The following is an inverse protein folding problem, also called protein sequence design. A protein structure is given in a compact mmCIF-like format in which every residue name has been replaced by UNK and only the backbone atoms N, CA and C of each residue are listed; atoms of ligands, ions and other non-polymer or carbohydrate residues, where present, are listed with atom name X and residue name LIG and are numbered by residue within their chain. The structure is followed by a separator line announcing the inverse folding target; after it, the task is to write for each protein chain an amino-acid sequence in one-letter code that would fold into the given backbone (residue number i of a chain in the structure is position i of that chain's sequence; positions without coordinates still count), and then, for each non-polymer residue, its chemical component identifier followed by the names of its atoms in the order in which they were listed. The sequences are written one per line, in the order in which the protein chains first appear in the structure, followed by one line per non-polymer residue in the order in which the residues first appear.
data_IF_180948058916
#
_entry.id   IF_180948058916
#
_cell.length_a   1.000
_cell.length_b   1.000
_cell.length_c   1.000
_cell.angle_alpha   90.00
_cell.angle_beta   90.00
_cell.angle_gamma   90.00
#
_symmetry.space_group_name_H-M   'P 1'
#
loop_
_entity.id
_entity.type
_entity.pdbx_description
1 polymer ?
#
# COMPACT_ATOMS: atom_id res chain seq x y z
N UNK A 1 -12.19 23.89 -21.24
CA UNK A 1 -11.18 23.17 -20.27
C UNK A 1 -10.10 22.49 -20.93
N UNK A 2 -8.90 22.40 -20.69
CA UNK A 2 -8.26 21.75 -21.23
C UNK A 2 -7.75 20.58 -20.13
N UNK A 3 -8.08 18.88 -20.02
CA UNK A 3 -7.80 18.36 -18.71
C UNK A 3 -6.67 17.00 -19.58
N UNK A 4 -5.54 16.72 -19.11
CA UNK A 4 -4.56 15.42 -19.18
C UNK A 4 -4.45 14.34 -18.28
N UNK A 5 -4.91 13.64 -18.56
CA UNK A 5 -4.16 11.89 -17.56
C UNK A 5 -2.94 11.50 -18.18
N UNK A 6 -1.91 11.54 -16.99
CA UNK A 6 -0.25 11.03 -17.42
C UNK A 6 -0.28 9.90 -17.50
N UNK A 7 -0.99 8.66 -16.78
CA UNK A 7 -0.57 7.55 -16.82
C UNK A 7 -1.66 6.39 -16.74
N UNK A 8 -2.78 6.75 -18.08
CA UNK A 8 -3.79 5.69 -17.65
C UNK A 8 -3.78 4.29 -17.58
N UNK A 9 -2.74 3.38 -18.22
CA UNK A 9 -2.01 2.20 -17.79
C UNK A 9 -2.07 2.09 -16.49
N UNK A 10 -1.52 2.63 -15.43
CA UNK A 10 -1.74 2.28 -14.32
C UNK A 10 -2.34 2.05 -13.43
N UNK A 11 -3.49 1.98 -13.83
CA UNK A 11 -4.76 1.81 -13.49
C UNK A 11 -5.33 0.30 -13.97
N UNK A 12 -4.73 0.13 -14.99
CA UNK A 12 -5.31 -1.43 -16.04
C UNK A 12 -6.49 -0.98 -16.42
N UNK A 13 -7.01 0.25 -17.32
CA UNK A 13 -8.29 0.84 -17.34
C UNK A 13 -8.72 -0.50 -18.71
N UNK A 14 -8.56 -1.45 -19.11
CA UNK A 14 -9.47 -2.56 -19.95
C UNK A 14 -10.52 -2.83 -19.05
N UNK A 15 -10.72 -3.41 -17.79
CA UNK A 15 -11.87 -3.66 -17.37
C UNK A 15 -12.47 -3.06 -16.71
N UNK A 16 -12.35 -1.30 -16.56
CA UNK A 16 -12.92 -0.44 -15.87
C UNK A 16 -13.72 0.15 -16.91
N UNK A 17 -15.16 0.73 -16.22
CA UNK A 17 -15.87 2.26 -16.83
C UNK A 17 -14.84 3.41 -16.90
N UNK A 18 -14.58 4.08 -17.72
CA UNK A 18 -14.27 5.92 -17.73
C UNK A 18 -15.68 6.09 -18.07
N UNK A 19 -16.41 5.54 -18.92
CA UNK A 19 -17.39 6.64 -19.78
C UNK A 19 -18.15 7.57 -19.03
N UNK A 20 -18.42 7.88 -17.72
CA UNK A 20 -18.77 9.21 -16.68
C UNK A 20 -17.85 10.10 -16.69
N UNK A 21 -16.41 9.78 -16.60
CA UNK A 21 -15.51 10.64 -16.44
C UNK A 21 -15.17 10.96 -17.39
N UNK A 22 -14.68 10.26 -18.80
CA UNK A 22 -14.74 10.95 -19.95
C UNK A 22 -15.85 12.05 -20.75
N UNK A 23 -17.21 11.56 -20.30
CA UNK A 23 -18.05 12.42 -20.65
C UNK A 23 -18.42 13.36 -20.25
N UNK A 24 -17.22 14.47 -19.30
CA UNK A 24 -17.49 15.33 -18.56
C UNK A 24 -16.90 15.94 -19.73
N UNK A 25 -17.55 17.85 -19.89
CA UNK A 25 -16.90 18.61 -21.13
C UNK A 25 -16.21 19.60 -20.91
N UNK A 26 -14.85 18.54 -21.44
CA UNK A 26 -13.71 18.96 -21.04
C UNK A 26 -12.86 18.53 -22.33
N UNK A 27 -11.68 18.93 -22.49
CA UNK A 27 -10.83 18.42 -23.81
C UNK A 27 -9.39 17.89 -23.24
N UNK A 28 -9.84 16.58 -23.55
CA UNK A 28 -9.29 15.15 -22.87
C UNK A 28 -7.59 15.29 -23.82
N UNK A 29 -6.64 14.92 -23.35
CA UNK A 29 -5.70 14.18 -23.26
C UNK A 29 -5.15 13.18 -22.80
N UNK A 30 -5.00 12.28 -23.13
CA UNK A 30 -5.03 10.49 -22.10
C UNK A 30 -3.42 10.22 -22.85
N UNK A 31 -2.79 10.32 -21.94
CA UNK A 31 -1.19 9.45 -21.75
C UNK A 31 -1.73 8.16 -21.41
N UNK A 32 -0.84 7.07 -21.87
CA UNK A 32 -0.78 5.37 -21.35
C UNK A 32 0.07 5.79 -19.87
N UNK A 33 1.60 6.41 -20.28
CA UNK A 33 2.40 6.52 -19.16
C UNK A 33 3.07 7.73 -19.59
N UNK A 34 3.82 8.54 -18.48
CA UNK A 34 4.60 9.49 -18.24
C UNK A 34 6.01 9.65 -17.50
N UNK A 35 6.84 9.89 -18.44
CA UNK A 35 8.09 9.62 -17.78
C UNK A 35 8.59 10.83 -16.89
N UNK A 36 9.23 10.84 -15.97
CA UNK A 36 9.25 12.23 -15.08
C UNK A 36 9.83 13.66 -16.06
N UNK A 37 10.41 13.51 -16.94
CA UNK A 37 11.03 14.46 -17.88
C UNK A 37 9.96 14.58 -18.71
N UNK A 38 9.13 14.16 -19.15
CA UNK A 38 7.91 14.57 -19.99
C UNK A 38 7.04 15.51 -19.24
N UNK A 39 6.49 15.21 -17.65
CA UNK A 39 5.60 15.56 -17.09
C UNK A 39 5.29 16.92 -17.19
N UNK A 40 6.38 18.08 -17.73
CA UNK A 40 6.70 19.38 -17.40
C UNK A 40 6.08 19.86 -19.17
N UNK A 41 6.37 19.07 -19.94
CA UNK A 41 5.82 19.75 -21.50
C UNK A 41 4.13 19.54 -21.62
N UNK A 42 4.12 17.84 -20.90
CA UNK A 42 2.34 17.28 -21.35
C UNK A 42 1.61 18.47 -20.28
N UNK A 43 1.84 19.47 -19.38
CA UNK A 43 0.60 19.91 -18.89
C UNK A 43 0.96 21.02 -18.77
N UNK A 44 1.93 21.91 -19.38
CA UNK A 44 2.52 23.13 -20.34
C UNK A 44 0.93 24.06 -20.60
N UNK A 45 -0.11 23.24 -20.63
CA UNK A 45 -1.07 24.25 -21.42
C UNK A 45 -2.43 23.46 -20.93
N UNK A 46 -2.40 22.71 -19.44
CA UNK A 46 -3.32 22.06 -18.97
C UNK A 46 -4.08 22.83 -17.96
N UNK A 47 -5.24 22.85 -17.92
CA UNK A 47 -6.48 23.20 -16.96
C UNK A 47 -7.00 22.41 -15.61
N UNK A 48 -6.89 21.21 -15.83
CA UNK A 48 -6.75 20.05 -15.18
C UNK A 48 -5.66 19.05 -15.18
N UNK A 49 -4.95 18.33 -14.58
CA UNK A 49 -4.20 17.62 -14.12
C UNK A 49 -4.60 16.07 -13.31
N UNK A 50 -4.66 14.64 -13.96
CA UNK A 50 -4.91 13.53 -13.11
C UNK A 50 -3.53 12.67 -13.22
N UNK A 51 -3.06 12.27 -12.14
CA UNK A 51 -2.07 11.58 -12.14
C UNK A 51 -2.19 10.54 -11.07
N UNK A 52 -1.78 9.33 -11.36
CA UNK A 52 -1.80 8.14 -10.18
C UNK A 52 -0.62 8.15 -9.59
N UNK A 53 1.07 8.29 -10.81
CA UNK A 53 2.13 7.93 -10.05
C UNK A 53 3.17 9.16 -10.37
N UNK A 54 2.33 9.20 -12.11
CA UNK A 54 3.32 10.15 -12.68
C UNK A 54 3.65 11.52 -11.69
N UNK A 55 4.84 12.16 -11.67
CA UNK A 55 5.62 13.26 -10.32
C UNK A 55 5.28 14.28 -10.68
N UNK A 56 4.70 15.08 -10.01
CA UNK A 56 4.70 16.69 -10.51
C UNK A 56 5.08 17.50 -9.49
N UNK A 57 5.84 17.97 -10.08
CA UNK A 57 7.09 18.50 -9.34
C UNK A 57 7.12 20.43 -9.44
N UNK A 58 7.70 20.98 -8.69
CA UNK A 58 7.82 22.44 -8.13
C UNK A 58 8.65 22.78 -10.13
N UNK A 59 9.37 22.73 -10.44
CA UNK A 59 9.56 22.91 -11.80
C UNK A 59 8.30 22.67 -13.17
N UNK A 60 8.09 21.56 -12.79
CA UNK A 60 6.45 21.11 -13.77
C UNK A 60 5.46 22.36 -13.61
N UNK A 61 5.13 22.08 -12.53
CA UNK A 61 4.33 23.24 -11.83
C UNK A 61 4.66 24.81 -12.14
N UNK A 62 6.01 25.27 -11.67
CA UNK A 62 5.95 26.38 -12.32
C UNK A 62 6.07 26.90 -13.97
N UNK A 63 5.78 26.18 -14.95
CA UNK A 63 5.71 25.84 -15.98
C UNK A 63 4.20 25.73 -16.43
N UNK A 64 3.17 25.12 -15.78
CA UNK A 64 1.92 24.64 -16.05
C UNK A 64 1.30 26.58 -15.41
N UNK A 65 1.00 27.39 -16.57
CA UNK A 65 0.44 28.56 -15.88
C UNK A 65 -0.78 28.73 -16.05
N UNK A 66 -2.12 27.76 -16.61
CA UNK A 66 -2.99 27.46 -16.79
C UNK A 66 -3.36 27.19 -15.80
N UNK A 67 -3.19 25.52 -15.20
CA UNK A 67 -3.15 24.58 -14.12
C UNK A 67 -3.98 25.09 -13.12
N UNK A 68 -5.36 24.71 -13.12
CA UNK A 68 -5.83 25.16 -12.04
C UNK A 68 -6.30 24.06 -10.66
N UNK A 69 -6.56 22.78 -11.30
CA UNK A 69 -6.60 21.54 -10.44
C UNK A 69 -5.79 20.15 -10.69
N UNK A 70 -5.33 19.50 -9.69
CA UNK A 70 -4.87 18.48 -9.65
C UNK A 70 -5.66 17.57 -8.85
N UNK A 71 -6.23 16.08 -9.87
CA UNK A 71 -6.56 14.82 -9.38
C UNK A 71 -5.51 13.93 -8.99
N UNK A 72 -5.34 13.52 -7.97
CA UNK A 72 -4.17 12.12 -7.71
C UNK A 72 -5.64 11.18 -7.61
N UNK A 73 -4.70 10.15 -8.67
CA UNK A 73 -5.75 8.99 -8.65
C UNK A 73 -4.95 7.79 -7.32
N UNK A 74 -4.92 8.20 -6.53
CA UNK A 74 -4.50 7.40 -5.34
C UNK A 74 -4.94 7.85 -3.63
N UNK A 75 -4.96 7.50 -2.65
CA UNK A 75 -4.59 8.07 -1.48
C UNK A 75 -3.67 8.90 -0.72
N UNK A 76 -2.12 8.14 -1.20
CA UNK A 76 -1.31 8.60 -0.96
C UNK A 76 -0.95 10.37 -1.61
N UNK A 77 0.00 11.07 -1.31
CA UNK A 77 -0.31 12.18 -2.12
C UNK A 77 1.25 12.53 -2.97
N UNK A 78 2.01 11.53 -2.63
CA UNK A 78 3.68 11.78 -3.02
C UNK A 78 4.16 12.00 -4.20
N UNK A 79 3.25 11.23 -5.29
CA UNK A 79 3.59 11.87 -6.90
C UNK A 79 3.05 13.42 -6.78
N UNK A 80 2.32 14.48 -5.65
CA UNK A 80 2.82 15.98 -5.97
C UNK A 80 3.03 16.75 -5.35
N UNK A 81 4.12 17.81 -5.43
CA UNK A 81 4.50 18.72 -4.39
C UNK A 81 3.39 19.61 -4.09
N UNK A 82 3.21 19.44 -2.80
CA UNK A 82 2.01 20.19 -2.67
C UNK A 82 1.97 21.36 -1.96
N UNK A 83 3.49 21.65 -1.52
CA UNK A 83 4.04 22.54 -1.20
C UNK A 83 3.93 24.25 -2.52
N UNK A 84 4.62 23.47 -3.48
CA UNK A 84 4.73 24.50 -4.78
C UNK A 84 3.04 24.39 -5.28
N UNK A 85 2.41 22.95 -5.70
CA UNK A 85 0.96 23.51 -5.72
C UNK A 85 0.52 24.37 -4.96
N UNK A 86 0.20 24.66 -3.56
CA UNK A 86 -0.33 25.74 -3.19
C UNK A 86 0.28 27.01 -3.14
N UNK A 87 1.64 27.08 -3.74
CA UNK A 87 2.25 28.38 -3.96
C UNK A 87 1.50 28.93 -5.29
N UNK A 88 1.79 28.04 -6.57
CA UNK A 88 0.78 28.34 -7.67
C UNK A 88 -1.02 28.18 -7.33
N UNK A 89 -1.15 28.06 -6.36
CA UNK A 89 -3.12 28.38 -6.14
C UNK A 89 -3.91 27.17 -6.87
N UNK A 90 -3.30 26.23 -6.82
CA UNK A 90 -3.51 24.87 -7.72
C UNK A 90 -3.67 24.38 -6.48
N UNK A 91 -5.27 23.58 -7.27
CA UNK A 91 -6.31 22.91 -6.26
C UNK A 91 -5.94 21.60 -6.30
N UNK A 92 -5.29 20.36 -5.05
CA UNK A 92 -5.45 19.20 -4.86
C UNK A 92 -6.36 18.41 -4.64
N UNK A 93 -7.18 17.42 -5.49
CA UNK A 93 -7.99 16.25 -4.54
C UNK A 93 -7.33 15.56 -5.26
N UNK A 94 -7.41 14.51 -4.38
CA UNK A 94 -7.20 12.67 -4.04
C UNK A 94 -8.46 11.99 -3.42
N UNK A 95 -7.75 10.72 -3.49
CA UNK A 95 -9.16 9.39 -3.84
C UNK A 95 -8.97 9.11 -2.40
N UNK A 96 -10.15 8.52 -1.37
CA UNK A 96 -10.40 8.11 -0.31
C UNK A 96 -10.84 6.85 0.01
N UNK A 97 -10.58 5.65 0.77
CA UNK A 97 -11.20 4.91 1.48
C UNK A 97 -11.66 4.03 0.26
N UNK A 98 -10.95 4.04 -0.70
CA UNK A 98 -11.53 3.56 -2.54
C UNK A 98 -10.82 1.76 -2.54
N UNK A 99 -9.65 1.80 -1.48
CA UNK A 99 -9.04 0.47 -1.59
C UNK A 99 -9.36 -0.21 -0.57
N UNK A 100 -9.90 -0.08 0.34
CA UNK A 100 -10.12 -0.69 1.75
C UNK A 100 -10.13 -2.20 1.76
N UNK A 101 -11.30 -2.61 0.95
CA UNK A 101 -11.42 -4.08 0.91
C UNK A 101 -10.75 -4.77 0.37
N UNK A 102 -10.06 -4.47 -0.74
CA UNK A 102 -8.97 -5.03 -1.62
C UNK A 102 -7.74 -5.06 -0.90
N UNK A 103 -7.05 -4.29 -0.01
CA UNK A 103 -6.23 -4.16 1.03
C UNK A 103 -6.20 -5.28 1.94
N UNK A 104 -7.43 -5.17 2.59
CA UNK A 104 -7.91 -6.23 3.95
C UNK A 104 -7.29 -7.37 3.54
N UNK A 105 -8.04 -7.98 2.15
CA UNK A 105 -8.05 -9.33 1.40
C UNK A 105 -6.71 -9.71 1.19
N UNK A 106 -5.88 -8.47 0.76
CA UNK A 106 -4.35 -9.06 0.26
C UNK A 106 -3.65 -9.33 1.42
N UNK A 107 -3.74 -8.32 2.66
CA UNK A 107 -3.24 -8.76 3.81
C UNK A 107 -3.79 -10.15 4.68
N UNK A 108 -4.84 -10.27 4.62
CA UNK A 108 -5.14 -11.73 5.23
C UNK A 108 -4.91 -13.10 3.74
N UNK A 109 -4.87 -12.93 2.82
CA UNK A 109 -4.03 -13.32 2.03
C UNK A 109 -2.45 -13.97 2.34
N UNK A 110 -2.00 -12.85 2.79
CA UNK A 110 -0.58 -12.90 3.23
C UNK A 110 -0.93 -13.71 4.38
N UNK A 111 -1.21 -12.98 5.29
CA UNK A 111 -0.97 -14.09 6.83
C UNK A 111 -1.42 -15.41 6.41
N UNK A 112 -2.23 -15.76 6.10
CA UNK A 112 -2.71 -17.17 5.52
C UNK A 112 -1.79 -17.88 4.82
N UNK A 113 -1.48 -17.36 3.96
CA UNK A 113 -0.34 -17.98 2.99
C UNK A 113 0.91 -18.39 3.65
N UNK A 114 1.31 -17.02 4.70
CA UNK A 114 2.20 -17.92 5.65
C UNK A 114 1.91 -18.41 6.82
N UNK A 115 0.71 -18.55 7.50
CA UNK A 115 0.30 -19.33 8.48
C UNK A 115 0.42 -21.11 8.22
N UNK A 116 -0.32 -20.91 7.03
CA UNK A 116 -0.67 -22.14 6.32
C UNK A 116 0.58 -22.83 5.65
N UNK A 117 1.63 -22.33 5.27
CA UNK A 117 2.64 -22.53 4.03
C UNK A 117 2.47 -23.15 3.18
N UNK A 118 1.47 -22.38 2.44
CA UNK A 118 0.46 -22.38 1.81
C UNK A 118 1.55 -23.06 0.44
N UNK A 119 2.07 -21.43 -0.06
CA UNK A 119 3.36 -21.84 -0.94
C UNK A 119 4.39 -23.44 -0.99
N UNK A 120 4.82 -23.41 0.03
CA UNK A 120 5.28 -24.63 0.39
C UNK A 120 5.12 -26.03 0.28
N UNK A 121 3.12 -26.20 0.93
CA UNK A 121 2.72 -27.18 0.20
C UNK A 121 2.19 -27.33 -1.43
N UNK A 122 1.56 -26.14 -1.78
CA UNK A 122 1.72 -26.31 -2.81
C UNK A 122 2.30 -26.85 -3.92
N UNK A 123 3.81 -26.03 -3.69
CA UNK A 123 5.01 -26.14 -4.62
C UNK A 123 5.48 -28.30 -4.15
N UNK A 124 5.24 -29.01 -3.14
CA UNK A 124 5.30 -30.09 -2.71
C UNK A 124 4.13 -31.20 -3.34
N UNK A 125 3.46 -30.63 -3.83
CA UNK A 125 2.20 -31.02 -4.46
C UNK A 125 2.64 -31.65 -5.72
N UNK A 126 2.87 -30.64 -6.07
CA UNK A 126 3.33 -30.72 -8.11
C UNK A 126 4.38 -30.64 -8.39
N UNK A 127 5.52 -31.15 -7.39
CA UNK A 127 7.25 -30.74 -7.91
C UNK A 127 7.30 -32.95 -7.33
N UNK A 128 6.24 -33.49 -6.99
CA UNK A 128 6.39 -34.67 -6.66
C UNK A 128 6.60 -35.60 -5.41
N UNK A 129 6.90 -34.60 -4.52
CA UNK A 129 7.36 -34.31 -3.33
C UNK A 129 6.35 -35.63 -2.48
N UNK A 130 4.79 -34.70 -2.40
CA UNK A 130 3.58 -35.85 -2.15
C UNK A 130 3.50 -37.00 -2.44
N UNK A 131 3.76 -37.24 -4.14
CA UNK A 131 3.90 -38.37 -4.44
C UNK A 131 4.81 -39.66 -4.64
N UNK A 132 5.70 -39.37 -4.00
CA UNK A 132 6.83 -39.91 -2.87
C UNK A 132 6.53 -40.33 -1.52
N UNK A 133 5.23 -39.74 -1.25
CA UNK A 133 5.51 -39.99 0.42
C UNK A 133 4.28 -41.28 0.46
N UNK A 134 4.60 -41.88 1.60
CA UNK A 134 4.46 -42.83 2.48
C UNK A 134 3.27 -42.92 3.32
N UNK A 135 2.83 -41.11 3.00
CA UNK A 135 1.89 -40.96 4.15
C UNK A 135 0.62 -40.14 2.55
N UNK A 136 -0.99 -40.39 3.48
CA UNK A 136 -1.85 -39.95 2.60
C UNK A 136 -1.90 -38.57 2.58
N UNK A 137 -0.67 -37.62 3.22
CA UNK A 137 -0.85 -36.58 3.51
C UNK A 137 1.13 -35.59 3.86
N UNK A 138 1.16 -34.84 3.64
CA UNK A 138 2.80 -34.32 3.92
C UNK A 138 2.27 -33.40 5.38
N UNK A 139 3.00 -33.87 6.48
CA UNK A 139 3.29 -32.77 7.65
C UNK A 139 5.03 -31.88 7.75
N UNK A 140 5.44 -32.08 6.35
CA UNK A 140 6.95 -31.36 6.63
C UNK A 140 7.21 -29.94 6.69
N UNK A 141 5.94 -29.07 6.34
CA UNK A 141 6.02 -27.64 7.25
C UNK A 141 4.79 -27.38 7.94
N UNK A 142 5.50 -26.91 9.63
CA UNK A 142 4.64 -26.68 10.29
C UNK A 142 3.64 -25.60 10.14
N UNK A 143 2.20 -26.01 10.07
CA UNK A 143 1.01 -25.44 10.47
C UNK A 143 0.58 -24.81 11.53
N UNK A 144 0.58 -23.77 11.71
CA UNK A 144 -0.27 -22.84 12.99
C UNK A 144 -1.60 -21.88 13.11
N UNK A 145 -2.42 -22.33 13.85
CA UNK A 145 -4.16 -22.12 13.94
C UNK A 145 -3.56 -20.82 14.40
N UNK A 146 -4.75 -19.62 13.73
CA UNK A 146 -5.05 -18.57 14.18
C UNK A 146 -5.33 -18.44 15.86
N UNK A 147 -6.01 -19.31 16.01
CA UNK A 147 -7.18 -19.06 17.11
C UNK A 147 -6.04 -18.84 18.38
N UNK A 148 -6.56 -17.89 19.10
CA UNK A 148 -5.51 -17.27 20.61
C UNK A 148 -4.78 -16.75 20.44
N UNK A 149 -3.83 -16.03 19.03
CA UNK A 149 -2.76 -15.51 18.75
C UNK A 149 -3.00 -14.11 18.62
N UNK A 150 -2.11 -12.95 18.87
CA UNK A 150 -1.81 -11.53 18.93
C UNK A 150 -1.65 -10.95 17.44
N UNK A 151 -2.69 -10.64 16.78
CA UNK A 151 -3.15 -9.48 16.23
C UNK A 151 -2.30 -8.21 16.91
N UNK A 152 -1.17 -7.65 16.06
CA UNK A 152 -0.63 -6.22 16.72
C UNK A 152 -1.08 -5.20 15.19
N UNK A 153 -1.90 -4.43 15.79
CA UNK A 153 -1.41 -3.05 14.05
C UNK A 153 -0.87 -2.26 14.52
N UNK A 154 -0.10 -1.55 13.72
CA UNK A 154 0.73 -0.49 13.37
C UNK A 154 0.03 0.70 12.59
N UNK A 155 -1.03 1.66 13.25
CA UNK A 155 -1.95 2.45 12.57
C UNK A 155 -3.09 2.39 12.26
N UNK A 156 -4.16 2.45 13.73
CA UNK A 156 -5.51 2.24 13.19
C UNK A 156 -6.43 2.86 13.21
N UNK A 157 -5.89 3.25 11.46
CA UNK A 157 -6.88 4.32 10.67
C UNK A 157 -7.64 3.18 10.02
N UNK A 158 -7.96 3.74 8.99
CA UNK A 158 -9.42 3.19 8.48
C UNK A 158 -8.84 1.49 8.31
N UNK A 159 -7.87 1.43 7.37
CA UNK A 159 -7.12 0.11 6.56
C UNK A 159 -6.86 -0.90 8.07
N UNK A 160 -6.21 -0.45 9.17
CA UNK A 160 -5.78 -0.81 10.17
C UNK A 160 -7.15 -1.40 11.21
N UNK A 161 -8.28 -0.99 11.31
CA UNK A 161 -9.72 -1.43 11.65
C UNK A 161 -10.33 -2.22 11.06
N UNK A 162 -9.87 -2.14 9.76
CA UNK A 162 -10.90 -2.86 8.87
C UNK A 162 -10.14 -4.14 8.97
N UNK A 163 -8.73 -4.56 8.87
CA UNK A 163 -7.57 -5.62 9.39
C UNK A 163 -7.84 -6.02 10.84
N UNK A 164 -7.85 -5.32 11.69
CA UNK A 164 -8.61 -6.09 12.68
C UNK A 164 -9.65 -6.56 12.97
N UNK A 165 -10.49 -6.12 12.50
CA UNK A 165 -12.27 -6.50 12.09
C UNK A 165 -12.27 -7.79 11.95
N UNK A 166 -11.89 -8.42 10.87
CA UNK A 166 -10.92 -9.73 10.63
C UNK A 166 -11.04 -10.82 11.12
N UNK A 167 -10.25 -10.04 12.09
CA UNK A 167 -8.97 -10.53 13.18
C UNK A 167 -10.06 -11.60 14.29
N UNK A 168 -10.98 -10.70 14.30
CA UNK A 168 -12.15 -11.44 15.27
C UNK A 168 -12.80 -12.73 14.59
N UNK A 169 -12.78 -12.89 13.47
CA UNK A 169 -13.18 -13.56 13.07
C UNK A 169 -12.93 -15.21 13.20
N UNK A 170 -11.57 -14.90 13.13
CA UNK A 170 -10.09 -15.82 13.18
C UNK A 170 -10.11 -16.55 14.80
N UNK A 171 -10.98 -15.76 15.37
CA UNK A 171 -10.61 -15.37 17.21
C UNK A 171 -9.10 -15.38 17.47
N UNK A 172 -8.18 -13.98 16.60
CA UNK A 172 -7.39 -13.79 17.05
C UNK A 172 -7.90 -12.21 18.57
N UNK A 173 -6.57 -12.25 19.25
CA UNK A 173 -6.46 -11.22 20.08
C UNK A 173 -6.23 -9.96 19.21
N UNK A 174 -6.71 -8.69 19.14
CA UNK A 174 -6.24 -7.64 18.54
C UNK A 174 -5.85 -6.72 19.47
N UNK A 175 -3.98 -5.88 19.54
CA UNK A 175 -3.35 -5.12 20.25
C UNK A 175 -3.24 -4.25 18.93
N UNK A 176 -3.07 -2.58 19.56
CA UNK A 176 -2.58 -1.24 19.01
C UNK A 176 -1.17 -0.86 19.13
N UNK A 177 -0.87 -0.45 18.30
CA UNK A 177 0.76 0.27 19.17
C UNK A 177 0.35 1.68 18.95
N UNK A 178 1.57 2.62 20.28
CA UNK A 178 1.75 3.72 20.38
C UNK A 178 2.34 4.14 19.31
N UNK A 179 2.69 4.74 18.45
CA UNK A 179 3.88 5.52 17.76
C UNK A 179 4.52 6.55 18.23
N UNK A 180 5.94 5.89 18.54
CA UNK A 180 6.78 7.72 18.80
C UNK A 180 6.15 8.76 18.09
N UNK A 181 6.17 9.97 19.13
CA UNK A 181 5.72 10.87 18.95
C UNK A 181 4.33 11.34 19.37
N UNK A 182 3.75 10.84 19.14
CA UNK A 182 2.16 10.57 19.17
C UNK A 182 1.42 10.59 20.37
N UNK A 183 0.76 11.63 21.12
CA UNK A 183 -0.15 11.43 21.94
C UNK A 183 -1.49 10.65 21.33
N UNK A 184 -2.42 9.73 22.02
CA UNK A 184 -3.52 9.13 22.41
C UNK A 184 -4.46 9.71 23.25
N UNK A 185 -5.52 9.34 23.18
CA UNK A 185 -6.87 9.89 23.75
C UNK A 185 -7.14 8.41 24.28
N UNK A 186 -7.46 7.67 23.60
CA UNK A 186 -7.53 6.56 24.70
C UNK A 186 -6.16 6.00 24.88
N UNK A 187 -6.48 4.81 26.13
CA UNK A 187 -4.77 4.35 26.71
C UNK A 187 -4.86 3.26 26.31
N UNK A 188 -5.59 2.23 25.44
CA UNK A 188 -5.49 1.33 25.12
C UNK A 188 -4.45 0.84 24.23
N UNK A 189 -3.56 1.70 23.79
CA UNK A 189 -2.35 1.85 23.00
C UNK A 189 -1.22 0.99 23.94
N UNK A 190 -0.39 0.13 23.43
CA UNK A 190 0.61 -0.75 23.79
C UNK A 190 1.82 0.18 23.56
N UNK A 191 2.90 0.55 24.21
CA UNK A 191 4.52 0.88 23.60
C UNK A 191 4.92 0.06 22.83
N UNK A 192 6.12 0.47 21.88
CA UNK A 192 6.04 -0.15 20.79
C UNK A 192 7.17 -1.74 21.08
N UNK A 193 7.74 -1.56 21.92
CA UNK A 193 8.42 -2.27 22.90
C UNK A 193 7.76 -3.35 23.24
N UNK A 194 7.02 -3.39 23.89
CA UNK A 194 6.13 -4.18 24.49
C UNK A 194 5.03 -5.00 23.71
N UNK A 195 4.53 -4.02 22.61
CA UNK A 195 3.27 -4.12 21.31
C UNK A 195 4.41 -5.44 20.91
N UNK A 196 6.10 -5.33 20.02
CA UNK A 196 6.39 -6.43 19.32
C UNK A 196 6.80 -7.65 19.73
N UNK A 197 7.20 -7.61 21.45
CA UNK A 197 7.15 -8.75 21.88
C UNK A 197 5.64 -9.49 22.58
N UNK A 198 4.39 -8.97 22.55
CA UNK A 198 3.65 -9.55 22.88
C UNK A 198 2.70 -10.48 21.22
N UNK A 199 2.62 -9.87 19.95
CA UNK A 199 2.25 -9.89 18.83
C UNK A 199 2.81 -11.08 18.19
N UNK A 200 2.14 -12.04 17.89
CA UNK A 200 2.10 -13.08 16.73
C UNK A 200 2.17 -12.67 15.92
N UNK A 201 1.30 -12.02 15.08
CA UNK A 201 1.26 -11.21 13.42
C UNK A 201 1.44 -9.67 13.72
N UNK A 202 2.06 -9.09 12.97
CA UNK A 202 2.29 -7.68 13.27
C UNK A 202 2.48 -7.15 11.59
N UNK A 203 0.81 -6.45 11.94
CA UNK A 203 0.87 -5.81 10.39
C UNK A 203 0.70 -4.12 10.59
N UNK A 204 1.40 -3.69 9.43
CA UNK A 204 1.76 -2.28 9.47
C UNK A 204 0.90 -1.08 8.82
N UNK A 205 0.16 -0.24 8.99
CA UNK A 205 -1.07 0.44 8.88
C UNK A 205 -0.56 1.67 8.60
N UNK A 206 0.29 2.02 9.04
CA UNK A 206 1.28 3.74 9.30
C UNK A 206 1.23 4.51 7.72
N UNK A 207 1.05 5.86 8.10
CA UNK A 207 1.97 6.17 6.68
C UNK A 207 3.30 6.44 6.44
N UNK A 208 4.64 6.69 5.90
CA UNK A 208 5.80 7.00 6.08
C UNK A 208 5.83 8.27 6.60
N UNK A 209 6.72 8.46 7.23
CA UNK A 209 6.97 10.05 8.24
C UNK A 209 8.72 9.99 8.65
N UNK A 210 8.81 11.20 8.97
CA UNK A 210 10.24 11.24 9.57
C UNK A 210 10.30 10.42 10.97
N UNK A 211 9.20 10.38 11.94
CA UNK A 211 9.00 9.46 12.72
C UNK A 211 8.59 7.77 13.05
N UNK A 212 8.46 7.55 11.35
CA UNK A 212 8.02 5.96 10.82
C UNK A 212 8.85 5.50 10.06
N UNK A 213 10.17 6.44 9.35
CA UNK A 213 11.12 5.49 8.43
C UNK A 213 11.60 5.03 9.34
N UNK A 214 12.11 3.67 8.72
CA UNK A 214 12.47 2.34 9.44
C UNK A 214 12.11 2.27 10.68
N UNK A 215 10.79 2.84 10.96
CA UNK A 215 10.11 2.07 12.36
C UNK A 215 10.53 0.48 12.64
N UNK A 216 10.59 -0.14 12.08
CA UNK A 216 10.70 -1.82 12.26
C UNK A 216 12.23 -2.34 11.20
N UNK A 217 13.26 -1.87 12.64
CA UNK A 217 14.45 -2.31 12.28
C UNK A 217 15.46 -3.20 12.56
N UNK A 218 16.18 -3.39 13.26
CA UNK A 218 17.19 -4.64 13.60
C UNK A 218 16.62 -4.91 15.16
N UNK A 219 17.14 -3.52 15.88
CA UNK A 219 16.20 -3.57 16.84
C UNK A 219 14.88 -3.98 17.49
N UNK A 220 14.18 -3.55 16.50
CA UNK A 220 12.64 -3.90 16.44
C UNK A 220 12.22 -5.64 16.32
N UNK A 221 12.82 -6.00 15.35
CA UNK A 221 12.74 -7.52 14.85
C UNK A 221 13.55 -8.34 16.10
N UNK A 222 14.28 -8.09 16.87
CA UNK A 222 14.63 -8.79 17.71
C UNK A 222 13.87 -9.10 18.70
N UNK A 223 12.83 -8.36 18.83
CA UNK A 223 12.18 -7.82 19.97
C UNK A 223 10.74 -8.75 20.07
N UNK A 224 10.60 -9.04 18.69
CA UNK A 224 9.74 -9.80 17.95
C UNK A 224 9.92 -11.19 18.51
N UNK A 225 9.00 -12.21 18.44
CA UNK A 225 8.79 -13.81 18.42
C UNK A 225 9.31 -14.02 17.70
N UNK A 226 10.43 -15.19 17.65
CA UNK A 226 10.73 -16.02 16.69
C UNK A 226 9.91 -16.77 15.70
N UNK A 227 8.60 -17.08 16.67
CA UNK A 227 6.98 -17.49 15.49
C UNK A 227 6.77 -16.39 14.82
N UNK A 228 6.67 -15.14 15.28
CA UNK A 228 5.74 -13.98 14.86
C UNK A 228 6.03 -13.74 13.06
N UNK A 229 5.32 -13.35 12.58
CA UNK A 229 5.21 -12.95 11.03
C UNK A 229 4.73 -11.23 11.03
N UNK A 230 5.24 -10.53 9.97
CA UNK A 230 5.67 -9.61 9.87
C UNK A 230 4.61 -9.29 8.44
N UNK A 231 3.54 -8.07 8.12
CA UNK A 231 2.96 -7.55 7.31
C UNK A 231 3.10 -6.59 7.17
N UNK A 232 3.79 -5.91 5.73
CA UNK A 232 3.67 -4.69 4.94
C UNK A 232 2.91 -4.30 3.91
N UNK A 233 2.11 -3.78 4.04
CA UNK A 233 1.30 -3.69 2.62
C UNK A 233 0.99 -1.94 2.92
N UNK A 234 1.52 -0.89 4.05
CA UNK A 234 1.17 -0.04 3.94
C UNK A 234 2.25 1.42 3.31
N UNK A 235 3.46 1.12 2.93
CA UNK A 235 5.19 1.52 2.56
C UNK A 235 5.86 1.05 2.64
N UNK A 236 6.80 1.43 1.62
CA UNK A 236 8.16 0.71 1.69
C UNK A 236 8.77 1.71 2.36
N UNK A 237 10.49 1.74 3.28
CA UNK A 237 11.11 2.51 4.14
C UNK A 237 10.40 2.49 5.34
N UNK A 238 8.96 1.90 6.04
CA UNK A 238 8.49 2.01 6.89
C UNK A 238 9.58 0.58 7.82
N UNK A 239 9.75 -0.35 7.05
CA UNK A 239 10.59 -1.35 7.68
C UNK A 239 11.80 -0.97 6.84
N UNK A 240 13.23 -1.40 7.38
CA UNK A 240 14.55 -1.59 6.67
C UNK A 240 14.30 -2.75 6.31
N UNK A 241 14.65 -2.64 5.12
CA UNK A 241 14.55 -3.68 3.78
C UNK A 241 15.38 -5.05 4.35
N UNK A 242 17.03 -4.48 4.18
CA UNK A 242 18.01 -5.42 4.45
C UNK A 242 17.85 -5.74 6.01
N UNK A 243 17.60 -5.04 7.21
CA UNK A 243 17.48 -5.84 8.56
C UNK A 243 16.24 -6.70 7.93
N UNK A 244 15.11 -6.83 8.02
CA UNK A 244 14.54 -7.65 7.67
C UNK A 244 14.86 -8.94 6.72
N UNK A 245 15.70 -8.58 5.82
CA UNK A 245 16.08 -9.68 5.02
C UNK A 245 17.09 -10.40 5.99
N UNK A 246 18.02 -10.10 6.69
CA UNK A 246 18.91 -10.39 7.91
C UNK A 246 18.11 -11.57 8.93
N UNK A 247 17.45 -10.52 9.26
CA UNK A 247 16.27 -11.24 10.48
C UNK A 247 15.70 -12.70 10.14
N UNK A 248 14.73 -12.67 8.44
CA UNK A 248 14.15 -13.80 7.99
C UNK A 248 15.61 -14.76 7.30
N UNK A 249 16.53 -14.43 7.51
CA UNK A 249 18.16 -15.71 6.62
C UNK A 249 18.41 -16.26 8.28
N UNK A 250 18.23 -15.56 9.35
CA UNK A 250 18.89 -16.10 10.77
C UNK A 250 18.28 -16.86 11.69
N UNK A 251 16.59 -16.64 10.75
CA UNK A 251 15.24 -17.53 11.45
C UNK A 251 14.75 -16.06 12.94
N UNK A 252 15.22 -14.79 13.28
CA UNK A 252 14.88 -14.45 14.30
C UNK A 252 13.67 -14.02 14.05
N UNK A 253 12.65 -14.07 13.00
CA UNK A 253 11.23 -13.99 12.69
C UNK A 253 10.85 -15.06 12.00
N UNK A 254 9.59 -15.57 11.66
CA UNK A 254 9.10 -16.62 11.39
C UNK A 254 8.05 -16.36 9.78
N UNK A 255 8.49 -15.50 9.56
CA UNK A 255 7.94 -15.01 8.21
C UNK A 255 7.78 -13.96 7.65
N UNK A 256 7.86 -13.12 6.74
CA UNK A 256 7.23 -11.75 6.11
C UNK A 256 6.25 -11.76 4.96
N UNK A 257 5.19 -10.98 5.18
CA UNK A 257 4.81 -10.95 3.48
C UNK A 257 4.56 -8.89 3.11
N UNK A 258 4.82 -8.48 2.14
CA UNK A 258 5.38 -7.53 1.65
C UNK A 258 4.80 -7.29 0.40
N UNK A 259 4.21 -5.99 0.15
CA UNK A 259 3.45 -5.33 -0.49
C UNK A 259 4.33 -4.13 -1.21
N UNK A 260 5.12 -4.07 -0.69
CA UNK A 260 5.44 -2.30 -0.85
C UNK A 260 7.39 -2.33 -0.34
N UNK A 261 7.81 -2.00 -1.67
CA UNK A 261 9.30 -1.56 -1.78
C UNK A 261 9.62 0.27 -1.19
N UNK A 262 10.44 0.31 -0.66
CA UNK A 262 11.38 1.71 -0.90
C UNK A 262 11.61 2.23 -2.08
N UNK A 263 12.06 1.05 -2.69
CA UNK A 263 12.29 1.96 -4.72
C UNK A 263 11.29 1.10 -5.43
N UNK A 264 10.36 1.45 -6.15
CA UNK A 264 9.19 1.08 -7.05
C UNK A 264 9.31 1.75 -8.13
N UNK A 265 9.21 1.02 -9.17
CA UNK A 265 9.49 -0.42 -9.48
C UNK A 265 10.84 -0.57 -9.02
N UNK A 266 11.73 -1.72 -8.49
CA UNK A 266 12.95 -1.66 -7.72
C UNK A 266 14.09 -2.44 -9.30
N UNK A 267 14.28 -0.88 -10.27
CA UNK A 267 15.21 -1.53 -11.40
C UNK A 267 16.10 -1.68 -10.80
N UNK A 268 16.55 -1.32 -10.07
CA UNK A 268 18.71 -1.58 -9.63
C UNK A 268 18.56 -2.72 -8.58
N UNK A 269 17.02 -3.49 -8.50
CA UNK A 269 17.11 -4.73 -7.62
C UNK A 269 16.80 -4.22 -6.28
N UNK A 270 16.39 -5.06 -5.27
CA UNK A 270 15.57 -4.68 -3.85
C UNK A 270 16.44 -6.25 -3.38
N UNK A 271 16.81 -5.79 -1.93
CA UNK A 271 17.57 -6.95 -0.99
C UNK A 271 16.42 -8.10 -0.64
N UNK A 272 14.92 -7.52 -0.87
CA UNK A 272 14.11 -8.48 -0.68
C UNK A 272 13.44 -9.62 -1.72
N UNK A 273 14.38 -9.11 -3.24
CA UNK A 273 13.83 -9.67 -3.71
C UNK A 273 14.98 -10.70 -3.85
N UNK A 274 15.76 -11.19 -3.11
CA UNK A 274 16.78 -12.69 -2.81
C UNK A 274 15.79 -13.85 -2.83
N UNK A 275 15.85 -14.98 -3.34
CA UNK A 275 15.56 -15.87 -3.50
C UNK A 275 15.57 -16.80 -2.38
N UNK A 276 16.53 -16.77 -1.42
CA UNK A 276 16.65 -17.60 -0.99
C UNK A 276 16.35 -17.25 0.74
N UNK A 277 15.80 -16.36 0.80
CA UNK A 277 15.15 -15.45 2.14
C UNK A 277 13.71 -17.03 2.27
N UNK A 278 13.57 -17.01 3.48
CA UNK A 278 12.89 -18.10 3.70
C UNK A 278 11.47 -17.76 3.73
N UNK A 279 10.58 -18.30 3.65
CA UNK A 279 9.11 -17.51 4.20
C UNK A 279 9.21 -16.32 3.84
N UNK A 280 9.26 -15.85 3.01
CA UNK A 280 9.61 -13.99 2.22
C UNK A 280 8.36 -14.28 1.31
N UNK A 281 7.09 -13.64 1.30
CA UNK A 281 6.29 -13.37 0.14
C UNK A 281 6.21 -11.59 -0.34
N UNK A 282 6.34 -11.53 -1.39
CA UNK A 282 6.71 -9.96 -2.17
C UNK A 282 5.57 -10.10 -2.89
N UNK A 283 4.96 -8.97 -3.03
CA UNK A 283 3.76 -8.67 -4.50
C UNK A 283 4.07 -7.23 -4.62
N UNK A 284 4.02 -7.28 -6.06
CA UNK A 284 4.67 -5.91 -6.38
C UNK A 284 3.29 -4.94 -6.35
N UNK A 285 3.23 -3.92 -5.37
CA UNK A 285 2.52 -3.13 -4.47
C UNK A 285 1.14 -3.58 -5.48
N UNK A 286 0.52 -4.45 -5.07
CA UNK A 286 -1.00 -4.63 -5.80
C UNK A 286 -1.69 -5.05 -5.00
N UNK A 287 -2.20 -4.70 -3.59
CA UNK A 287 -2.63 -5.01 -2.41
C UNK A 287 -3.88 -4.25 -2.86
N UNK A 288 -4.36 -2.96 -3.18
CA UNK A 288 -5.42 -2.39 -3.96
C UNK A 288 -5.90 -2.29 -4.98
N UNK A 289 -5.30 -3.72 -5.87
CA UNK A 289 -5.70 -3.77 -7.55
C UNK A 289 -6.97 -4.38 -8.17
N UNK A 290 -7.60 -4.80 -6.86
CA UNK A 290 -9.31 -5.34 -7.22
C UNK A 290 -9.98 -4.67 -8.22
N UNK A 291 -10.52 -5.11 -8.96
CA UNK A 291 -11.39 -4.47 -9.94
C UNK A 291 -12.01 -3.27 -9.59
N UNK A 292 -12.91 -3.96 -8.60
CA UNK A 292 -14.20 -2.76 -7.91
C UNK A 292 -13.57 -1.83 -7.00
N UNK A 293 -11.89 -1.83 -6.74
CA UNK A 293 -11.40 -1.17 -6.13
C UNK A 293 -10.61 0.15 -7.44
N UNK A 294 -10.21 -0.60 -8.18
CA UNK A 294 -9.78 0.75 -9.32
C UNK A 294 -11.15 1.20 -9.64
N UNK A 295 -12.69 0.61 -10.40
CA UNK A 295 -13.48 1.57 -10.27
C UNK A 295 -13.96 2.54 -9.55
N UNK A 296 -14.20 2.17 -7.88
CA UNK A 296 -14.45 3.12 -6.99
C UNK A 296 -13.59 4.10 -7.25
N UNK A 297 -11.93 4.34 -7.78
CA UNK A 297 -11.01 5.29 -7.86
C UNK A 297 -11.55 6.11 -8.79
N UNK A 298 -11.56 5.43 -9.91
CA UNK A 298 -12.37 6.03 -10.99
C UNK A 298 -13.58 6.67 -10.74
N UNK A 299 -14.34 6.64 -10.20
CA UNK A 299 -15.94 7.24 -9.77
C UNK A 299 -15.67 8.54 -9.07
N UNK A 300 -14.85 7.86 -7.79
CA UNK A 300 -14.30 9.57 -7.31
C UNK A 300 -13.57 10.68 -8.01
N UNK A 301 -12.61 10.14 -8.46
CA UNK A 301 -11.81 10.87 -9.66
C UNK A 301 -13.28 11.84 -10.24
N UNK A 302 -13.70 11.27 -11.45
CA UNK A 302 -15.38 11.60 -12.05
C UNK A 302 -15.72 12.81 -11.34
N UNK A 303 -16.03 12.29 -9.78
CA UNK A 303 -17.41 13.24 -8.48
C UNK A 303 -16.14 14.74 -8.50
N UNK A 304 -14.53 14.53 -8.39
CA UNK A 304 -13.97 15.43 -7.70
C UNK A 304 -13.82 16.50 -9.28
N UNK A 305 -13.64 15.75 -10.33
CA UNK A 305 -13.48 16.69 -11.41
C UNK A 305 -15.13 17.16 -12.05
N UNK A 306 -15.86 16.96 -11.78
CA UNK A 306 -17.45 17.08 -11.66
C UNK A 306 -17.80 18.39 -11.02
N UNK A 307 -17.28 18.38 -9.67
CA UNK A 307 -17.32 19.61 -8.51
C UNK A 307 -16.70 20.75 -9.24
N UNK A 308 -15.59 20.23 -9.67
CA UNK A 308 -14.51 21.15 -9.98
C UNK A 308 -15.16 22.22 -11.24
N UNK A 309 -15.37 21.07 -12.17
CA UNK A 309 -16.06 21.60 -13.78
C UNK A 309 -17.47 22.20 -13.52
N UNK A 310 -17.98 21.97 -12.51
CA UNK A 310 -19.46 22.95 -12.00
C UNK A 310 -18.94 24.11 -11.28
N UNK A 311 -17.98 24.58 -10.48
CA UNK A 311 -17.85 25.51 -9.70
C UNK A 311 -18.25 25.07 -8.22
N UNK A 312 -18.36 23.91 -8.27
CA UNK A 312 -19.00 23.00 -6.65
C UNK A 312 -17.78 23.18 -5.87
N UNK A 313 -18.20 23.19 -4.63
CA UNK A 313 -16.94 22.96 -3.12
C UNK A 313 -16.30 21.52 -3.37
N UNK A 314 -14.99 21.57 -3.71
CA UNK A 314 -14.17 20.57 -3.74
C UNK A 314 -14.12 19.48 -2.93
N UNK A 315 -14.30 18.12 -3.07
CA UNK A 315 -15.14 17.22 -2.25
C UNK A 315 -13.78 16.18 -1.78
N UNK A 316 -12.57 16.30 -1.92
CA UNK A 316 -11.88 15.47 -1.14
C UNK A 316 -10.07 16.55 -1.56
N UNK A 317 -10.91 17.72 -0.83
CA UNK A 317 -9.29 18.71 -1.02
C UNK A 317 -7.98 18.16 -0.87
N UNK A 318 -7.01 18.00 -0.35
CA UNK A 318 -6.04 18.15 -0.20
C UNK A 318 -5.16 19.78 0.43
N UNK A 319 -5.37 20.38 -0.69
CA UNK A 319 -4.80 21.51 -0.70
C UNK A 319 -6.59 22.66 -0.99
#
# INVERSE_FOLDING_TARGET
MKAVLLDCDSLGPEDLDLSALLALPVDWTIYPDTSPDEVSERIADADIVLTNKAPITALSLSQASRLKMISIMATGTNAVDLQAAAQYQVAVCNAVKYGTGSVVQHVWALILALTTKLKDYQRAAVDGTWQQSSLFCLLDFPVEELQGKVLGIVGAGELGCAVAKVAEAFGLEVIYAALPGREYADQQRVELKAFLGRADIVSLHCPLTDETVNLIDDAELALMKPSAILINTARGGVVNEVALKQALLKGEIAGAGVDVLTNEPPREGNPLLDNRIPNLLVTPHCAWVARQSRQRLVDQTFENLRAFVQGEPLLRAVL
#
